data_IF_792812722048
#
_entry.id   IF_792812722048
#
_cell.length_a   1.000
_cell.length_b   1.000
_cell.length_c   1.000
_cell.angle_alpha   90.00
_cell.angle_beta   90.00
_cell.angle_gamma   90.00
#
_symmetry.space_group_name_H-M   'P 1'
#
loop_
_entity.id
_entity.type
_entity.pdbx_description
1 polymer ?
#
# COMPACT_ATOMS: atom_id res chain seq x y z
N UNK A 1 12.56 4.70 71.05
CA UNK A 1 11.36 4.91 70.01
C UNK A 1 11.94 4.46 68.58
N UNK A 2 11.41 3.31 68.26
CA UNK A 2 12.74 2.97 66.89
C UNK A 2 11.01 3.08 66.23
N UNK A 3 11.43 3.92 64.74
CA UNK A 3 10.75 3.47 63.56
C UNK A 3 11.06 1.91 62.80
N UNK A 4 9.90 1.32 62.66
CA UNK A 4 9.49 -0.08 61.95
C UNK A 4 9.40 -0.12 60.67
N UNK A 5 10.41 -0.84 59.74
CA UNK A 5 10.31 -0.68 58.72
C UNK A 5 8.87 -1.53 58.23
N UNK A 6 8.21 -0.91 56.93
CA UNK A 6 6.87 -1.75 56.84
C UNK A 6 7.65 -2.49 54.97
N UNK A 7 7.66 -3.69 55.37
CA UNK A 7 7.38 -4.46 53.95
C UNK A 7 6.55 -4.51 53.16
N UNK A 8 7.08 -4.55 52.19
CA UNK A 8 5.69 -3.87 50.78
C UNK A 8 5.97 -5.67 49.84
N UNK A 9 4.60 -6.10 49.97
CA UNK A 9 4.82 -7.44 48.89
C UNK A 9 4.99 -7.41 47.74
N UNK A 10 6.13 -8.10 47.31
CA UNK A 10 7.04 -8.53 46.08
C UNK A 10 5.57 -9.47 45.00
N UNK A 11 5.23 -8.83 44.34
CA UNK A 11 4.83 -9.41 43.09
C UNK A 11 5.49 -10.38 42.41
N UNK A 12 5.23 -11.54 41.99
CA UNK A 12 5.52 -12.64 40.70
C UNK A 12 5.93 -12.19 39.50
N UNK A 13 6.62 -11.87 39.21
CA UNK A 13 7.30 -11.71 37.72
C UNK A 13 6.66 -12.81 36.79
N UNK A 14 5.69 -12.46 36.08
CA UNK A 14 5.77 -13.79 34.79
C UNK A 14 6.40 -13.73 33.50
N UNK A 15 6.97 -14.45 34.24
CA UNK A 15 8.61 -14.76 32.91
C UNK A 15 7.69 -15.20 31.08
N UNK A 16 7.73 -14.64 30.15
CA UNK A 16 7.15 -15.23 28.73
C UNK A 16 8.58 -15.81 28.36
N UNK A 17 8.35 -17.05 27.91
CA UNK A 17 10.21 -17.50 27.86
C UNK A 17 9.13 -17.74 26.03
N UNK A 18 9.99 -16.82 25.09
CA UNK A 18 10.12 -16.89 23.73
C UNK A 18 10.86 -18.05 23.24
N UNK A 19 10.54 -19.11 22.38
CA UNK A 19 11.17 -20.20 21.66
C UNK A 19 11.24 -19.56 20.64
N UNK A 20 12.36 -19.50 20.33
CA UNK A 20 13.02 -19.17 18.84
C UNK A 20 13.78 -20.40 18.53
N UNK A 21 12.66 -20.65 17.64
CA UNK A 21 13.02 -22.20 16.58
C UNK A 21 12.42 -22.04 15.34
N UNK A 22 13.52 -22.04 14.34
CA UNK A 22 13.18 -21.87 13.18
C UNK A 22 12.84 -21.37 12.06
N UNK A 23 13.46 -20.58 11.82
CA UNK A 23 13.60 -19.98 10.20
C UNK A 23 14.80 -19.56 9.61
N UNK A 24 15.65 -20.76 9.28
CA UNK A 24 16.70 -20.67 7.84
C UNK A 24 16.39 -21.46 7.06
N UNK A 25 16.08 -21.15 5.84
CA UNK A 25 16.63 -21.64 4.41
C UNK A 25 16.18 -20.73 3.30
N UNK A 26 16.79 -20.06 2.54
CA UNK A 26 16.43 -19.76 1.16
C UNK A 26 16.14 -18.01 1.01
N UNK A 27 17.05 -17.53 0.19
CA UNK A 27 17.13 -16.87 -0.78
C UNK A 27 18.37 -15.91 -1.53
N UNK A 28 18.64 -16.67 -2.47
CA UNK A 28 19.91 -16.26 -3.00
C UNK A 28 18.53 -15.47 -4.25
N UNK A 29 19.71 -14.35 -4.87
CA UNK A 29 18.76 -13.40 -6.12
C UNK A 29 18.35 -13.59 -7.24
N UNK A 30 17.47 -13.62 -7.73
CA UNK A 30 17.59 -13.99 -9.36
C UNK A 30 17.11 -12.50 -10.40
N UNK A 31 17.76 -12.02 -11.12
CA UNK A 31 17.66 -10.89 -12.01
C UNK A 31 16.00 -10.63 -11.98
N UNK A 32 15.61 -9.36 -12.18
CA UNK A 32 14.58 -9.07 -12.80
C UNK A 32 14.31 -8.12 -13.82
N UNK A 33 14.24 -8.74 -14.97
CA UNK A 33 14.24 -8.54 -16.80
C UNK A 33 12.75 -7.44 -16.00
N UNK A 34 12.62 -5.88 -17.29
CA UNK A 34 11.62 -5.13 -16.79
C UNK A 34 10.56 -5.31 -17.70
N UNK A 35 9.53 -5.59 -17.35
CA UNK A 35 8.40 -5.89 -18.52
C UNK A 35 7.08 -4.60 -18.13
N UNK A 36 6.49 -3.53 -18.40
CA UNK A 36 5.42 -2.96 -18.17
C UNK A 36 4.67 -3.15 -18.86
N UNK A 37 3.85 -3.65 -18.68
CA UNK A 37 2.21 -4.41 -18.98
C UNK A 37 1.08 -2.98 -19.41
N UNK A 38 1.63 -2.56 -20.27
CA UNK A 38 0.46 -1.20 -20.54
C UNK A 38 -1.29 -2.08 -20.17
N UNK A 39 -1.95 -1.35 -19.60
CA UNK A 39 -3.40 -1.28 -19.21
C UNK A 39 -3.95 -0.86 -20.21
N UNK A 40 -4.20 -1.34 -21.43
CA UNK A 40 -5.22 -1.03 -22.73
C UNK A 40 -6.16 -2.56 -23.10
N UNK A 41 -6.42 -3.25 -23.15
CA UNK A 41 -6.82 -4.54 -24.21
C UNK A 41 -8.30 -4.94 -23.02
N UNK A 42 -9.31 -4.05 -22.21
CA UNK A 42 -10.09 -4.79 -21.46
C UNK A 42 -11.91 -4.12 -22.28
N UNK A 43 -11.49 -3.56 -23.09
CA UNK A 43 -12.70 -2.13 -23.60
C UNK A 43 -13.58 -2.63 -24.72
N UNK A 44 -12.63 -3.25 -25.68
CA UNK A 44 -13.23 -3.55 -27.23
C UNK A 44 -13.95 -5.11 -27.25
N UNK A 45 -14.24 -5.21 -26.15
CA UNK A 45 -15.55 -6.88 -26.67
C UNK A 45 -16.65 -6.51 -25.89
N UNK A 46 -17.37 -5.74 -26.18
CA UNK A 46 -18.97 -5.46 -25.46
C UNK A 46 -20.14 -4.28 -26.24
N UNK A 47 -19.60 -5.05 -27.89
CA UNK A 47 -20.65 -4.02 -28.87
C UNK A 47 -20.97 -4.70 -29.80
N UNK A 48 -21.26 -6.05 -30.06
CA UNK A 48 -21.52 -7.11 -30.99
C UNK A 48 -22.79 -7.92 -30.37
N UNK A 49 -23.81 -7.50 -30.80
CA UNK A 49 -24.80 -8.33 -30.25
C UNK A 49 -26.14 -7.24 -29.87
N UNK A 50 -27.00 -7.52 -31.04
CA UNK A 50 -28.56 -6.86 -30.80
C UNK A 50 -29.26 -6.02 -32.08
N UNK A 51 -28.82 -6.52 -33.34
CA UNK A 51 -29.66 -5.61 -34.26
C UNK A 51 -30.65 -6.86 -35.27
N UNK A 52 -32.40 -6.98 -35.00
CA UNK A 52 -32.80 -7.79 -35.94
C UNK A 52 -33.86 -7.43 -35.86
N UNK A 53 -33.92 -7.67 -37.57
CA UNK A 53 -34.88 -7.41 -38.56
C UNK A 53 -36.57 -6.70 -38.23
N UNK A 54 -36.86 -5.73 -39.21
CA UNK A 54 -38.22 -5.07 -39.69
C UNK A 54 -38.50 -5.76 -40.99
N UNK A 55 -37.93 -6.45 -41.30
CA UNK A 55 -38.37 -6.99 -42.52
C UNK A 55 -39.46 -8.50 -42.70
N UNK A 56 -39.92 -8.46 -42.22
CA UNK A 56 -41.21 -9.96 -42.10
C UNK A 56 -42.71 -9.34 -42.00
N UNK A 57 -43.06 -8.03 -41.88
CA UNK A 57 -44.21 -7.99 -41.37
C UNK A 57 -44.54 -7.07 -42.71
N UNK A 58 -44.36 -6.20 -43.51
CA UNK A 58 -44.37 -5.53 -44.88
C UNK A 58 -45.03 -7.13 -46.02
N UNK A 59 -43.98 -8.28 -45.94
CA UNK A 59 -44.87 -9.05 -47.15
C UNK A 59 -45.87 -10.17 -46.59
N UNK A 60 -46.72 -9.73 -45.43
CA UNK A 60 -47.66 -10.58 -45.40
C UNK A 60 -49.22 -9.98 -45.87
N UNK A 61 -49.21 -8.35 -46.01
CA UNK A 61 -50.22 -7.77 -46.43
C UNK A 61 -50.53 -7.41 -47.72
N UNK A 62 -49.88 -7.66 -48.71
CA UNK A 62 -49.42 -7.52 -49.90
C UNK A 62 -50.32 -8.90 -50.88
N UNK A 63 -49.98 -10.18 -50.02
CA UNK A 63 -49.90 -12.15 -50.36
C UNK A 63 -51.50 -11.90 -50.34
N UNK A 64 -52.43 -11.51 -49.46
CA UNK A 64 -53.76 -11.89 -48.56
C UNK A 64 -54.50 -10.79 -49.80
N UNK A 65 -54.12 -9.37 -50.39
CA UNK A 65 -55.06 -8.44 -50.94
C UNK A 65 -54.87 -9.51 -52.84
N UNK A 66 -53.97 -9.65 -52.54
CA UNK A 66 -53.90 -10.26 -54.26
C UNK A 66 -54.61 -11.24 -54.27
N UNK A 67 -54.60 -12.62 -53.57
CA UNK A 67 -54.95 -13.68 -53.35
C UNK A 67 -56.70 -13.33 -53.71
N UNK A 68 -57.08 -12.51 -52.77
CA UNK A 68 -58.51 -12.12 -52.73
C UNK A 68 -59.09 -11.39 -54.08
N UNK A 69 -58.09 -10.92 -54.72
CA UNK A 69 -58.72 -10.03 -55.97
C UNK A 69 -58.55 -11.17 -57.31
N UNK A 70 -57.84 -12.53 -57.43
CA UNK A 70 -57.87 -13.50 -58.09
C UNK A 70 -59.24 -14.34 -58.24
N UNK A 71 -59.59 -14.50 -56.73
CA UNK A 71 -60.59 -15.26 -56.56
C UNK A 71 -61.93 -14.60 -56.94
N UNK A 72 -62.12 -13.32 -56.81
CA UNK A 72 -63.52 -12.52 -57.59
C UNK A 72 -63.28 -12.76 -59.16
N UNK A 73 -62.58 -12.35 -59.11
CA UNK A 73 -62.21 -12.65 -60.93
C UNK A 73 -62.37 -13.58 -61.54
N UNK A 74 -61.98 -14.90 -61.04
CA UNK A 74 -62.18 -15.81 -61.22
C UNK A 74 -63.67 -16.24 -61.57
N UNK A 75 -64.51 -16.00 -59.89
CA UNK A 75 -65.97 -16.16 -60.22
C UNK A 75 -66.88 -14.85 -60.74
N UNK A 76 -66.27 -13.91 -61.43
CA UNK A 76 -67.07 -12.99 -62.37
C UNK A 76 -67.20 -13.67 -64.05
N UNK A 77 -65.72 -14.26 -64.07
CA UNK A 77 -65.89 -15.13 -65.52
C UNK A 77 -66.76 -16.23 -65.87
N UNK A 78 -66.82 -16.54 -64.39
CA UNK A 78 -67.48 -18.15 -64.37
C UNK A 78 -69.41 -17.96 -64.69
N UNK A 79 -69.44 -16.74 -64.18
CA UNK A 79 -70.90 -16.51 -64.22
C UNK A 79 -71.08 -15.63 -65.73
N UNK A 80 -70.11 -15.07 -66.44
CA UNK A 80 -70.07 -15.16 -67.89
C UNK A 80 -70.40 -16.15 -68.58
N UNK A 81 -69.80 -16.98 -68.40
CA UNK A 81 -70.03 -18.60 -69.28
C UNK A 81 -71.13 -18.85 -68.76
N UNK A 82 -71.76 -19.44 -67.88
CA UNK A 82 -73.30 -19.38 -67.37
C UNK A 82 -74.38 -18.14 -67.90
N UNK A 83 -74.38 -16.98 -68.08
CA UNK A 83 -75.18 -16.25 -69.03
C UNK A 83 -74.86 -16.40 -70.11
N UNK A 84 -73.73 -16.79 -71.03
CA UNK A 84 -73.56 -17.19 -72.16
C UNK A 84 -74.38 -18.41 -72.73
N UNK A 85 -74.28 -19.16 -71.87
CA UNK A 85 -74.71 -21.12 -71.95
C UNK A 85 -76.46 -20.40 -71.93
N UNK A 86 -76.66 -19.63 -71.08
CA UNK A 86 -78.54 -18.93 -71.07
C UNK A 86 -78.90 -19.38 -72.43
N UNK A 87 -78.30 -17.91 -72.62
CA UNK A 87 -78.59 -17.37 -73.79
C UNK A 87 -78.41 -18.53 -75.32
N UNK A 88 -77.69 -19.20 -75.28
CA UNK A 88 -77.65 -20.04 -76.79
C UNK A 88 -78.48 -20.85 -76.47
N UNK A 89 -78.64 -21.18 -75.19
CA UNK A 89 -80.25 -22.61 -75.04
C UNK A 89 -81.52 -21.86 -75.74
N UNK A 90 -81.73 -20.63 -74.88
CA UNK A 90 -83.00 -19.99 -75.09
C UNK A 90 -83.28 -20.09 -77.08
N UNK A 91 -81.88 -19.27 -77.69
CA UNK A 91 -81.92 -18.90 -79.21
C UNK A 91 -82.23 -20.51 -79.67
N UNK A 92 -82.13 -21.44 -79.76
CA UNK A 92 -82.13 -22.70 -79.94
C UNK A 92 -82.98 -23.30 -79.77
N UNK A 93 -83.96 -23.06 -78.75
CA UNK A 93 -85.15 -23.09 -78.31
C UNK A 93 -86.40 -22.57 -78.55
N UNK A 94 -86.12 -21.35 -79.27
CA UNK A 94 -86.99 -20.35 -80.41
C UNK A 94 -86.75 -20.95 -81.97
N UNK A 95 -85.52 -21.63 -82.45
CA UNK A 95 -85.48 -21.92 -83.42
C UNK A 95 -85.84 -23.19 -83.48
N UNK A 96 -85.63 -23.90 -82.69
CA UNK A 96 -86.92 -25.16 -82.76
C UNK A 96 -88.28 -25.29 -82.73
N UNK A 97 -88.77 -24.26 -81.96
CA UNK A 97 -90.46 -23.57 -81.87
C UNK A 97 -90.60 -23.19 -83.32
N UNK A 98 -90.33 -22.24 -83.71
CA UNK A 98 -90.33 -21.95 -85.37
C UNK A 98 -90.28 -22.54 -86.33
N UNK A 99 -89.14 -23.71 -86.33
CA UNK A 99 -89.35 -24.92 -87.37
C UNK A 99 -90.32 -26.13 -86.99
N UNK A 100 -90.99 -26.32 -85.59
CA UNK A 100 -92.27 -27.19 -85.58
C UNK A 100 -93.51 -26.45 -85.93
N UNK A 101 -93.58 -24.82 -85.59
CA UNK A 101 -94.52 -23.92 -86.17
C UNK A 101 -94.93 -24.05 -88.08
N UNK A 102 -93.35 -24.41 -88.58
CA UNK A 102 -93.52 -24.06 -89.68
C UNK A 102 -94.06 -25.27 -90.27
N UNK A 103 -93.38 -26.49 -90.08
CA UNK A 103 -93.49 -27.86 -89.88
C UNK A 103 -94.98 -27.87 -90.09
N UNK A 104 -95.92 -27.48 -89.11
CA UNK A 104 -96.73 -27.72 -89.22
C UNK A 104 -98.14 -26.85 -89.68
N UNK A 105 -97.73 -25.43 -89.88
CA UNK A 105 -98.42 -24.86 -91.45
C UNK A 105 -98.16 -25.24 -92.94
N UNK A 106 -97.59 -26.41 -93.05
CA UNK A 106 -96.73 -26.41 -94.22
C UNK A 106 -98.22 -27.72 -94.82
N UNK A 107 -98.45 -28.87 -93.34
CA UNK A 107 -99.21 -29.99 -93.51
C UNK A 107 -100.74 -29.86 -93.57
N UNK A 108 -101.20 -28.89 -93.11
CA UNK A 108 -102.38 -28.56 -93.05
C UNK A 108 -103.47 -27.51 -93.40
N UNK A 109 -104.46 -27.20 -94.32
CA UNK A 109 -105.22 -26.66 -94.91
C UNK A 109 -105.10 -25.08 -95.86
N UNK A 110 -105.59 -25.93 -97.18
CA UNK A 110 -105.51 -25.32 -98.02
C UNK A 110 -106.94 -24.39 -98.01
N UNK A 111 -107.34 -22.81 -98.30
CA UNK A 111 -108.05 -21.57 -98.42
C UNK A 111 -107.68 -20.66 -97.89
N UNK A 112 -107.26 -19.62 -98.85
CA UNK A 112 -107.67 -18.62 -98.49
C UNK A 112 -108.32 -17.35 -97.64
N UNK A 113 -110.17 -17.79 -96.81
CA UNK A 113 -110.93 -17.28 -96.15
C UNK A 113 -110.21 -17.68 -94.64
N UNK A 114 -109.39 -18.83 -94.49
CA UNK A 114 -108.70 -19.03 -93.22
C UNK A 114 -107.69 -17.91 -92.34
N UNK A 115 -107.05 -17.49 -93.42
CA UNK A 115 -105.42 -17.03 -93.50
C UNK A 115 -105.48 -15.41 -92.85
N UNK A 116 -106.92 -14.65 -93.15
CA UNK A 116 -107.51 -13.61 -92.31
C UNK A 116 -108.10 -13.73 -90.68
N UNK A 117 -108.38 -14.75 -90.32
CA UNK A 117 -108.82 -14.83 -89.01
C UNK A 117 -107.38 -14.90 -88.28
N UNK A 118 -106.47 -16.04 -88.66
CA UNK A 118 -104.95 -16.03 -88.04
C UNK A 118 -104.66 -15.20 -88.31
N UNK A 119 -104.40 -14.14 -88.99
CA UNK A 119 -103.49 -12.98 -89.21
C UNK A 119 -103.96 -11.84 -87.95
N UNK A 120 -105.16 -12.21 -87.56
CA UNK A 120 -105.91 -11.48 -86.29
C UNK A 120 -105.74 -11.94 -85.26
N UNK A 121 -105.19 -13.21 -85.15
CA UNK A 121 -105.20 -14.04 -83.67
C UNK A 121 -103.39 -13.92 -83.33
N UNK A 122 -102.95 -13.73 -84.48
CA UNK A 122 -101.06 -13.69 -84.08
C UNK A 122 -101.27 -12.44 -83.90
N UNK A 123 -101.71 -11.62 -84.56
CA UNK A 123 -101.09 -10.06 -84.31
C UNK A 123 -101.90 -9.48 -83.18
N UNK A 124 -103.05 -10.20 -82.12
CA UNK A 124 -103.60 -10.06 -81.12
C UNK A 124 -102.68 -10.72 -79.82
N UNK A 125 -102.04 -11.82 -80.11
CA UNK A 125 -101.15 -12.24 -79.55
C UNK A 125 -100.12 -11.62 -79.53
N UNK A 126 -99.54 -11.59 -80.57
CA UNK A 126 -98.03 -10.69 -80.68
C UNK A 126 -97.89 -9.12 -80.10
N UNK A 127 -99.07 -8.79 -79.99
CA UNK A 127 -99.47 -7.50 -78.99
C UNK A 127 -99.90 -7.86 -77.47
N UNK A 128 -100.75 -8.98 -77.11
CA UNK A 128 -100.29 -8.98 -75.66
C UNK A 128 -99.01 -9.91 -75.38
N UNK A 129 -98.30 -10.45 -76.04
CA UNK A 129 -96.37 -10.99 -75.47
C UNK A 129 -95.69 -9.83 -75.62
N UNK A 130 -95.34 -8.72 -76.27
CA UNK A 130 -94.75 -7.50 -76.36
C UNK A 130 -95.62 -6.47 -75.00
N UNK A 131 -96.56 -6.64 -74.77
CA UNK A 131 -96.89 -5.36 -73.59
C UNK A 131 -96.69 -6.62 -72.25
N UNK A 132 -96.81 -7.77 -72.25
CA UNK A 132 -96.06 -8.72 -70.73
C UNK A 132 -94.68 -8.57 -70.99
N UNK A 133 -93.80 -8.61 -71.88
CA UNK A 133 -92.62 -8.07 -71.97
C UNK A 133 -91.77 -6.96 -71.59
N UNK A 134 -92.79 -6.01 -72.08
CA UNK A 134 -92.72 -4.58 -71.71
C UNK A 134 -92.46 -4.47 -69.85
N UNK A 135 -93.67 -5.33 -69.20
CA UNK A 135 -94.12 -4.68 -68.26
C UNK A 135 -92.69 -5.72 -67.34
N UNK A 136 -92.69 -6.59 -67.81
CA UNK A 136 -91.46 -7.68 -67.07
C UNK A 136 -90.39 -7.49 -66.93
N UNK A 137 -90.24 -6.68 -68.40
CA UNK A 137 -89.00 -5.91 -68.48
C UNK A 137 -88.91 -4.93 -67.39
N UNK A 138 -89.64 -3.67 -67.68
CA UNK A 138 -89.63 -2.49 -66.52
C UNK A 138 -89.40 -3.10 -64.86
N UNK A 139 -90.71 -3.95 -64.84
CA UNK A 139 -90.50 -4.51 -62.93
C UNK A 139 -89.02 -4.71 -63.02
N UNK A 140 -88.78 -5.72 -63.37
CA UNK A 140 -86.94 -6.29 -63.45
C UNK A 140 -86.40 -5.35 -63.33
N UNK A 141 -86.17 -4.49 -64.31
CA UNK A 141 -85.21 -3.15 -64.51
C UNK A 141 -85.55 -2.15 -63.51
N UNK A 142 -86.70 -1.75 -63.15
CA UNK A 142 -87.09 -1.26 -61.81
C UNK A 142 -86.33 -2.10 -60.22
N UNK A 143 -86.55 -3.05 -60.14
CA UNK A 143 -85.90 -3.63 -59.02
C UNK A 143 -85.03 -4.08 -58.96
N UNK A 144 -84.22 -4.34 -60.19
CA UNK A 144 -82.66 -4.24 -60.12
C UNK A 144 -81.61 -2.86 -59.76
N UNK A 145 -82.41 -1.95 -60.05
CA UNK A 145 -82.21 -0.32 -59.95
C UNK A 145 -82.25 -0.38 -59.01
N UNK A 146 -83.40 -0.53 -57.67
CA UNK A 146 -83.58 -0.71 -56.45
C UNK A 146 -82.54 -1.56 -55.55
N UNK A 147 -82.36 -2.75 -56.02
CA UNK A 147 -81.49 -3.55 -55.56
C UNK A 147 -79.72 -3.01 -55.91
N UNK A 148 -79.60 -2.32 -56.71
CA UNK A 148 -78.23 -1.74 -57.17
C UNK A 148 -78.12 -0.40 -56.34
N UNK A 149 -78.97 0.00 -55.81
CA UNK A 149 -79.40 1.69 -55.30
C UNK A 149 -78.74 0.91 -53.47
N UNK A 150 -79.37 0.37 -53.57
CA UNK A 150 -79.43 -0.38 -51.81
C UNK A 150 -77.95 -0.83 -51.81
N UNK A 151 -77.66 -1.71 -52.92
CA UNK A 151 -76.32 -1.95 -52.78
C UNK A 151 -75.19 -0.94 -52.47
N UNK A 152 -75.15 0.18 -53.78
CA UNK A 152 -74.24 1.19 -53.54
C UNK A 152 -74.46 1.81 -51.82
N UNK A 153 -76.11 2.22 -51.08
CA UNK A 153 -75.84 2.60 -50.12
C UNK A 153 -75.27 2.01 -49.32
N UNK A 154 -75.13 0.74 -49.10
CA UNK A 154 -74.12 -0.27 -47.69
C UNK A 154 -72.99 -0.20 -48.20
N UNK A 155 -72.24 -0.17 -49.41
CA UNK A 155 -70.80 -0.36 -49.98
C UNK A 155 -70.75 1.28 -49.28
N UNK A 156 -70.90 2.36 -49.82
CA UNK A 156 -70.78 3.76 -48.85
C UNK A 156 -70.75 3.83 -47.46
N UNK A 157 -71.87 3.15 -47.46
CA UNK A 157 -71.78 2.99 -45.59
C UNK A 157 -70.11 2.03 -44.85
N UNK A 158 -70.57 1.28 -45.44
CA UNK A 158 -69.11 -0.10 -45.40
C UNK A 158 -67.79 0.79 -45.48
N UNK A 159 -67.66 1.53 -46.95
CA UNK A 159 -66.41 2.32 -46.92
C UNK A 159 -66.05 3.43 -45.99
N UNK A 160 -67.52 4.33 -45.49
CA UNK A 160 -67.13 5.07 -44.10
C UNK A 160 -66.94 4.08 -42.92
N UNK A 161 -67.24 3.27 -42.44
CA UNK A 161 -67.04 2.83 -41.65
C UNK A 161 -65.62 2.40 -41.82
N UNK A 162 -65.12 1.84 -42.91
CA UNK A 162 -63.57 0.95 -42.75
C UNK A 162 -63.16 1.90 -43.07
N UNK A 163 -63.14 3.38 -43.41
CA UNK A 163 -62.58 4.97 -43.07
C UNK A 163 -62.44 5.08 -42.06
N UNK A 164 -63.55 5.44 -41.19
CA UNK A 164 -63.77 5.38 -39.41
C UNK A 164 -62.53 4.50 -38.86
N UNK A 165 -62.79 3.27 -39.20
CA UNK A 165 -61.87 2.19 -38.58
C UNK A 165 -60.14 2.60 -38.86
N UNK A 166 -60.17 2.41 -40.15
CA UNK A 166 -58.48 3.31 -40.30
C UNK A 166 -57.95 4.14 -39.62
N UNK A 167 -58.63 5.62 -39.16
CA UNK A 167 -58.84 6.83 -38.86
C UNK A 167 -58.41 6.52 -37.12
N UNK A 168 -58.92 5.73 -36.83
CA UNK A 168 -59.08 5.22 -35.33
C UNK A 168 -57.29 4.22 -34.91
N UNK A 169 -57.49 3.35 -36.13
CA UNK A 169 -55.69 3.12 -35.45
C UNK A 169 -54.42 3.76 -36.21
N UNK A 170 -54.88 4.30 -36.75
CA UNK A 170 -53.71 5.77 -37.15
C UNK A 170 -53.68 6.62 -35.79
N UNK A 171 -54.23 6.92 -35.34
CA UNK A 171 -54.69 7.70 -34.13
C UNK A 171 -53.96 7.02 -33.00
N UNK A 172 -54.06 5.74 -32.76
CA UNK A 172 -54.15 4.93 -31.44
C UNK A 172 -52.47 4.77 -31.59
N UNK A 173 -52.46 4.63 -33.32
CA UNK A 173 -50.67 4.58 -33.35
C UNK A 173 -49.75 5.43 -32.90
N UNK A 174 -50.12 6.84 -33.03
CA UNK A 174 -49.85 8.03 -33.03
C UNK A 174 -49.64 8.33 -31.71
N UNK A 175 -51.04 8.17 -30.55
CA UNK A 175 -50.27 8.25 -29.56
C UNK A 175 -49.43 7.11 -28.97
N UNK A 176 -49.94 5.98 -29.08
CA UNK A 176 -48.96 4.71 -28.43
C UNK A 176 -47.30 5.23 -28.98
N UNK A 177 -46.80 5.21 -29.93
CA UNK A 177 -45.88 6.22 -30.28
C UNK A 177 -45.15 7.23 -29.95
N UNK A 178 -46.15 8.39 -29.25
CA UNK A 178 -45.74 9.53 -28.25
C UNK A 178 -45.39 9.12 -27.01
N UNK A 179 -46.41 8.00 -26.38
CA UNK A 179 -46.39 7.23 -24.72
C UNK A 179 -44.96 6.77 -25.00
N UNK A 180 -44.46 6.11 -25.82
CA UNK A 180 -43.20 4.84 -26.25
C UNK A 180 -41.86 6.01 -26.48
N UNK A 181 -42.05 6.74 -26.93
CA UNK A 181 -40.73 7.79 -26.99
C UNK A 181 -40.82 8.68 -25.99
N UNK A 182 -41.83 9.10 -24.85
CA UNK A 182 -41.84 9.87 -23.79
C UNK A 182 -41.24 8.85 -22.43
N UNK A 183 -41.80 7.44 -23.00
CA UNK A 183 -41.19 6.76 -21.80
C UNK A 183 -39.49 6.33 -21.83
N UNK A 184 -39.30 5.80 -23.45
CA UNK A 184 -37.84 6.34 -23.56
C UNK A 184 -37.58 7.64 -23.06
N UNK A 185 -37.57 8.27 -23.32
CA UNK A 185 -36.77 9.58 -23.20
C UNK A 185 -36.26 9.92 -21.67
N UNK A 186 -37.47 9.16 -20.52
CA UNK A 186 -37.56 9.21 -19.53
C UNK A 186 -37.00 8.20 -19.02
N UNK A 187 -36.43 6.84 -19.39
CA UNK A 187 -35.38 5.99 -19.33
C UNK A 187 -33.75 6.58 -19.30
N UNK A 188 -34.05 6.88 -20.43
CA UNK A 188 -32.57 7.72 -21.00
C UNK A 188 -32.31 8.99 -19.67
N UNK A 189 -33.23 9.66 -19.54
CA UNK A 189 -32.91 10.89 -17.99
C UNK A 189 -32.49 10.26 -17.09
N UNK A 190 -33.24 8.94 -16.75
CA UNK A 190 -32.67 8.05 -15.06
C UNK A 190 -31.82 7.16 -15.41
N UNK A 191 -31.05 6.75 -16.39
CA UNK A 191 -29.98 6.00 -16.91
C UNK A 191 -28.92 7.24 -16.61
N UNK A 192 -28.50 8.19 -17.33
CA UNK A 192 -27.73 9.32 -17.07
C UNK A 192 -28.04 9.86 -15.53
N UNK A 193 -28.48 9.95 -14.66
CA UNK A 193 -28.68 10.85 -13.69
C UNK A 193 -27.94 9.33 -13.19
N UNK A 194 -28.61 8.33 -12.82
CA UNK A 194 -27.65 7.18 -11.78
C UNK A 194 -26.31 7.01 -12.21
N UNK A 195 -26.16 7.37 -13.91
CA UNK A 195 -24.49 6.98 -14.20
C UNK A 195 -23.77 8.16 -13.10
N UNK A 196 -24.09 9.63 -13.36
CA UNK A 196 -23.80 10.78 -12.66
C UNK A 196 -23.61 10.52 -11.11
N UNK A 197 -24.45 9.83 -10.83
CA UNK A 197 -24.56 9.68 -9.13
C UNK A 197 -23.51 8.54 -8.51
N UNK A 198 -23.52 7.25 -9.10
CA UNK A 198 -22.59 6.30 -9.46
C UNK A 198 -21.04 6.97 -9.65
N UNK A 199 -20.70 7.50 -10.82
CA UNK A 199 -19.14 8.46 -11.12
C UNK A 199 -19.08 9.03 -9.73
N UNK A 200 -20.34 10.03 -9.28
CA UNK A 200 -19.74 11.25 -8.17
C UNK A 200 -19.34 9.86 -6.50
N UNK A 201 -20.24 9.26 -6.52
CA UNK A 201 -19.67 8.20 -5.10
C UNK A 201 -18.64 7.49 -5.59
N UNK A 202 -18.52 6.68 -6.63
CA UNK A 202 -17.18 6.25 -6.73
C UNK A 202 -15.90 6.66 -6.68
N UNK A 203 -16.05 8.54 -7.05
CA UNK A 203 -14.58 9.49 -7.24
C UNK A 203 -14.65 9.91 -5.53
N UNK A 204 -16.14 10.03 -5.15
CA UNK A 204 -15.42 10.33 -3.31
C UNK A 204 -15.26 9.68 -2.38
N UNK A 205 -15.54 7.98 -2.69
CA UNK A 205 -14.50 7.34 -2.50
C UNK A 205 -13.60 6.56 -2.87
N UNK A 206 -12.90 7.38 -3.37
CA UNK A 206 -11.68 7.39 -3.77
C UNK A 206 -10.81 8.37 -3.42
N UNK A 207 -11.36 9.38 -3.01
CA UNK A 207 -10.40 10.51 -2.12
C UNK A 207 -10.72 9.79 -0.89
N UNK A 208 -11.18 9.47 -0.01
CA UNK A 208 -11.71 9.05 1.20
C UNK A 208 -10.38 7.53 1.17
N UNK A 209 -10.21 6.58 -0.17
CA UNK A 209 -9.06 5.49 0.37
C UNK A 209 -8.12 6.53 0.15
N UNK A 210 -7.60 7.80 -0.63
CA UNK A 210 -6.20 8.29 -0.63
C UNK A 210 -5.97 8.94 0.49
N UNK A 211 -6.81 10.01 1.29
CA UNK A 211 -7.20 9.95 2.33
C UNK A 211 -6.50 8.79 3.45
N UNK A 212 -7.28 8.14 3.66
CA UNK A 212 -6.78 6.91 4.29
C UNK A 212 -5.12 6.70 4.12
N UNK A 213 -4.72 6.08 3.10
CA UNK A 213 -3.66 6.06 2.47
C UNK A 213 -2.34 6.74 3.00
N UNK A 214 -2.87 8.51 2.69
CA UNK A 214 -1.61 9.18 3.44
C UNK A 214 -1.63 9.77 4.73
N UNK A 215 -2.81 9.18 5.24
CA UNK A 215 -2.69 9.30 7.02
C UNK A 215 -1.72 7.48 7.33
N UNK A 216 -2.14 6.73 6.79
CA UNK A 216 -1.28 5.04 7.07
C UNK A 216 0.09 5.90 7.42
N UNK A 217 0.64 6.01 5.84
CA UNK A 217 1.86 6.44 5.33
C UNK A 217 2.58 7.25 6.53
N UNK A 218 1.84 8.83 7.03
CA UNK A 218 2.64 9.42 7.96
C UNK A 218 2.62 8.46 9.29
N UNK A 219 1.79 7.80 9.90
CA UNK A 219 1.59 7.35 11.02
C UNK A 219 2.97 6.43 11.15
N UNK A 220 2.96 5.28 9.96
CA UNK A 220 4.50 4.31 9.64
C UNK A 220 5.18 4.81 9.67
N UNK A 221 5.70 6.54 9.08
CA UNK A 221 6.93 7.69 8.88
C UNK A 221 7.08 7.95 10.69
N UNK A 222 6.45 8.19 11.74
CA UNK A 222 5.69 8.74 13.00
C UNK A 222 6.46 7.64 13.86
N UNK A 223 6.16 6.52 13.13
CA UNK A 223 6.64 4.85 14.13
C UNK A 223 8.35 4.65 13.78
N UNK A 224 9.17 4.59 12.39
CA UNK A 224 9.96 4.73 11.80
C UNK A 224 10.82 5.92 12.64
N UNK A 225 10.48 7.16 12.56
CA UNK A 225 11.64 7.86 13.22
C UNK A 225 11.38 7.96 14.59
N UNK A 226 10.50 7.29 15.35
CA UNK A 226 11.12 6.85 16.97
C UNK A 226 11.41 5.86 17.36
N UNK A 227 11.09 4.88 16.73
CA UNK A 227 12.70 3.53 16.85
C UNK A 227 14.08 4.50 16.34
N UNK A 228 13.90 5.68 15.33
CA UNK A 228 15.32 5.71 14.79
C UNK A 228 16.13 6.52 16.51
N UNK A 229 15.06 7.12 16.81
CA UNK A 229 15.61 7.88 17.62
C UNK A 229 15.47 7.04 19.37
N UNK A 230 14.99 6.09 19.38
CA UNK A 230 15.02 5.25 20.41
C UNK A 230 16.41 4.42 20.25
N UNK A 231 17.13 4.06 18.88
CA UNK A 231 18.02 3.28 19.15
C UNK A 231 19.20 3.95 19.15
N UNK A 232 19.21 5.53 18.66
CA UNK A 232 20.28 6.58 19.07
C UNK A 232 20.62 6.70 20.80
N UNK A 233 19.21 6.69 21.50
CA UNK A 233 19.21 7.28 22.92
C UNK A 233 19.92 5.96 23.76
N UNK A 234 19.06 4.71 23.30
CA UNK A 234 20.48 3.29 23.91
C UNK A 234 21.44 3.16 23.74
N UNK A 235 21.82 3.53 21.91
CA UNK A 235 23.42 3.62 21.99
C UNK A 235 24.00 4.43 23.31
N UNK A 236 23.22 5.66 22.92
CA UNK A 236 24.12 7.15 24.16
C UNK A 236 24.37 6.38 25.45
N UNK A 237 23.22 6.06 25.87
CA UNK A 237 23.00 5.34 27.34
C UNK A 237 24.03 3.86 27.60
N UNK A 238 24.01 3.11 26.62
CA UNK A 238 25.25 2.22 26.15
C UNK A 238 26.79 2.54 26.77
N UNK A 239 26.95 3.89 25.95
CA UNK A 239 28.20 4.45 26.31
C UNK A 239 28.34 5.23 27.52
N UNK A 240 27.45 5.55 28.19
CA UNK A 240 27.47 6.47 29.06
C UNK A 240 27.68 5.01 30.31
N UNK A 241 27.11 4.34 30.37
CA UNK A 241 27.42 3.27 31.40
C UNK A 241 28.70 2.62 31.02
N UNK A 242 28.99 2.82 29.79
CA UNK A 242 30.26 2.00 30.01
C UNK A 242 31.71 2.98 30.45
N UNK A 243 31.14 4.13 30.40
CA UNK A 243 32.30 5.10 30.65
C UNK A 243 32.46 5.02 32.36
N UNK A 244 30.98 5.17 32.92
CA UNK A 244 30.50 4.67 34.15
C UNK A 244 31.40 3.93 34.63
N UNK A 245 31.52 2.28 34.31
CA UNK A 245 32.20 0.92 34.65
C UNK A 245 33.30 1.29 34.48
N UNK A 246 34.23 1.54 33.48
CA UNK A 246 35.17 2.01 33.38
C UNK A 246 35.58 3.13 34.46
N UNK A 247 35.39 4.05 34.94
CA UNK A 247 35.33 4.82 36.07
C UNK A 247 35.27 4.32 37.33
N UNK A 248 34.64 3.52 37.48
CA UNK A 248 34.65 2.54 39.11
C UNK A 248 35.15 1.34 39.05
N UNK A 249 36.12 0.96 37.90
CA UNK A 249 37.37 -0.09 37.92
C UNK A 249 38.41 1.04 38.08
N UNK A 250 38.36 1.87 37.35
CA UNK A 250 39.70 2.89 38.25
C UNK A 250 39.82 3.43 39.80
N UNK A 251 38.63 3.72 39.85
CA UNK A 251 38.13 3.50 41.72
C UNK A 251 39.16 2.72 42.05
N UNK A 252 38.35 1.54 41.75
CA UNK A 252 38.63 0.57 42.54
C UNK A 252 40.19 -0.34 42.94
N UNK A 253 40.67 0.10 41.32
CA UNK A 253 42.25 -0.24 41.19
C UNK A 253 43.01 1.22 42.15
N UNK A 254 42.64 2.42 42.08
CA UNK A 254 43.10 3.55 42.85
C UNK A 254 43.04 3.16 44.38
N UNK A 255 41.53 2.16 45.29
CA UNK A 255 41.93 1.71 46.45
C UNK A 255 42.44 0.89 46.52
N UNK A 256 42.69 -0.23 46.27
CA UNK A 256 43.91 -1.51 46.15
C UNK A 256 45.40 -1.24 46.28
N UNK A 257 45.50 0.07 44.98
CA UNK A 257 46.84 -0.51 44.87
C UNK A 257 47.26 1.24 45.61
N UNK A 258 46.72 1.60 46.66
CA UNK A 258 47.46 2.36 47.42
C UNK A 258 48.37 2.19 48.09
N UNK A 259 49.54 2.16 47.74
CA UNK A 259 51.16 1.90 48.78
C UNK A 259 51.29 2.80 49.13
N UNK A 260 51.40 2.48 50.84
CA UNK A 260 51.87 3.90 51.43
C UNK A 260 53.39 3.65 51.57
N UNK A 261 53.83 2.64 51.22
CA UNK A 261 55.16 2.55 51.37
C UNK A 261 56.34 1.33 50.46
N UNK A 262 57.55 1.47 50.10
CA UNK A 262 58.12 0.67 49.33
C UNK A 262 59.71 0.68 49.64
N UNK A 263 60.19 -0.64 49.76
CA UNK A 263 61.37 -1.03 50.61
C UNK A 263 61.94 -1.07 49.42
N UNK A 264 63.68 -0.24 49.38
CA UNK A 264 64.73 -0.22 48.39
C UNK A 264 65.55 -0.57 48.93
N UNK A 265 65.91 -1.95 48.24
CA UNK A 265 67.36 -3.11 48.82
C UNK A 265 68.35 -2.58 47.99
N UNK A 266 69.44 -1.99 48.52
CA UNK A 266 71.13 -1.59 48.04
C UNK A 266 71.73 -2.92 48.28
N UNK A 267 72.07 -3.57 47.33
CA UNK A 267 72.93 -4.67 47.47
C UNK A 267 74.43 -4.63 47.43
N UNK A 268 74.82 -3.40 46.67
CA UNK A 268 76.14 -3.14 45.84
C UNK A 268 76.70 -1.63 46.65
N UNK A 269 76.68 -0.90 47.82
CA UNK A 269 76.36 -0.06 48.56
C UNK A 269 77.82 0.67 48.19
N UNK A 270 79.13 -0.37 48.34
CA UNK A 270 80.19 0.68 47.94
C UNK A 270 80.33 0.72 46.41
N UNK A 271 79.64 -0.06 45.31
CA UNK A 271 79.51 0.46 43.94
C UNK A 271 78.71 2.03 43.83
N UNK A 272 77.93 2.21 44.93
CA UNK A 272 76.96 3.16 44.93
C UNK A 272 78.42 4.47 45.17
N UNK A 273 78.97 4.34 46.01
CA UNK A 273 79.82 4.71 46.96
C UNK A 273 80.90 5.64 45.90
N UNK A 274 81.53 4.52 45.41
CA UNK A 274 82.77 4.60 44.45
C UNK A 274 82.11 5.22 43.41
N UNK A 275 80.73 5.03 42.56
CA UNK A 275 80.73 5.88 41.64
C UNK A 275 79.81 7.38 42.02
N UNK A 276 79.87 7.80 43.19
CA UNK A 276 79.12 9.05 43.52
C UNK A 276 80.27 9.86 43.70
N UNK A 277 81.36 9.12 44.19
CA UNK A 277 82.69 9.92 44.07
C UNK A 277 83.44 10.53 42.46
N UNK A 278 83.30 9.51 42.05
CA UNK A 278 83.98 9.41 40.24
C UNK A 278 82.69 10.48 39.36
N UNK A 279 81.42 10.09 39.59
CA UNK A 279 80.58 11.57 39.20
C UNK A 279 79.89 12.55 39.91
N UNK A 280 80.73 12.79 40.97
CA UNK A 280 80.13 13.86 42.01
C UNK A 280 78.57 13.35 42.75
N UNK A 281 77.66 12.63 41.47
CA UNK A 281 76.57 12.25 42.28
C UNK A 281 76.23 10.39 41.42
N UNK A 282 76.04 9.84 42.38
CA UNK A 282 74.89 8.61 41.69
C UNK A 282 73.45 7.87 42.54
N UNK A 283 72.78 7.79 41.84
CA UNK A 283 71.37 7.35 42.03
C UNK A 283 70.83 5.92 41.77
N UNK A 284 70.09 5.26 42.67
CA UNK A 284 69.63 4.00 42.81
C UNK A 284 68.32 3.82 43.28
N UNK A 285 67.31 3.54 42.05
CA UNK A 285 65.91 3.53 42.05
C UNK A 285 65.23 2.33 42.30
N UNK A 286 64.28 1.92 43.42
CA UNK A 286 63.60 0.96 43.12
C UNK A 286 63.30 0.14 41.76
N UNK A 287 63.25 -1.31 41.72
CA UNK A 287 63.27 -1.99 40.49
C UNK A 287 62.04 -1.41 39.44
N UNK A 288 61.06 -1.11 40.00
CA UNK A 288 59.68 -0.49 39.13
C UNK A 288 58.76 0.47 39.89
N UNK A 289 58.78 1.59 39.30
CA UNK A 289 57.36 3.03 39.95
C UNK A 289 56.01 2.09 40.77
N UNK A 290 55.47 2.46 41.59
CA UNK A 290 54.55 2.34 42.46
C UNK A 290 53.81 3.73 42.61
N UNK A 291 52.22 2.89 43.02
CA UNK A 291 51.19 4.16 43.30
C UNK A 291 51.32 4.58 44.59
N UNK A 292 51.06 5.91 44.63
CA UNK A 292 51.21 6.31 46.16
C UNK A 292 49.94 7.22 45.96
N UNK A 293 49.16 7.11 46.64
CA UNK A 293 47.66 7.79 46.51
C UNK A 293 47.32 8.22 44.90
N UNK A 294 47.83 7.66 44.12
CA UNK A 294 47.37 7.46 42.83
C UNK A 294 48.26 8.57 41.99
N UNK A 295 49.69 8.64 42.90
CA UNK A 295 50.87 9.30 41.96
C UNK A 295 51.58 7.83 41.46
N UNK A 296 51.89 7.81 40.38
CA UNK A 296 53.00 6.94 40.31
C UNK A 296 54.21 7.64 40.13
N UNK A 297 54.86 7.05 41.33
CA UNK A 297 56.46 7.22 41.88
C UNK A 297 57.01 6.02 41.40
N UNK A 298 58.52 6.63 40.78
CA UNK A 298 59.81 5.50 40.85
C UNK A 298 60.32 6.52 41.86
N UNK A 299 60.65 5.44 43.25
CA UNK A 299 61.29 5.87 44.28
C UNK A 299 62.82 5.69 44.34
N UNK A 300 63.36 6.39 44.92
CA UNK A 300 64.87 5.72 44.98
C UNK A 300 65.49 7.05 46.14
N UNK A 301 66.56 7.31 45.75
CA UNK A 301 68.09 7.70 46.63
C UNK A 301 68.89 8.36 45.71
N UNK A 302 70.05 9.23 46.27
CA UNK A 302 70.87 10.42 45.34
C UNK A 302 71.72 9.70 46.54
N UNK A 303 73.14 9.95 45.97
CA UNK A 303 74.31 9.85 46.89
C UNK A 303 75.14 11.18 46.06
N UNK A 304 75.47 12.15 46.69
CA UNK A 304 76.35 13.30 46.47
C UNK A 304 77.87 13.09 47.41
N UNK A 305 78.55 13.68 46.36
CA UNK A 305 79.94 13.51 46.75
C UNK A 305 79.91 15.36 46.83
N UNK A 306 80.13 15.96 47.71
CA UNK A 306 81.30 17.40 47.56
C UNK A 306 82.54 17.43 48.30
N UNK A 307 83.71 17.71 47.88
CA UNK A 307 85.10 17.58 47.74
C UNK A 307 84.72 16.03 48.85
N UNK A 308 85.31 15.53 49.95
CA UNK A 308 85.70 14.03 50.96
C UNK A 308 84.47 13.89 51.34
N UNK A 309 83.34 14.58 52.12
CA UNK A 309 82.18 14.35 52.21
C UNK A 309 80.74 13.54 51.39
N UNK A 310 80.52 12.46 51.62
CA UNK A 310 79.55 11.80 51.50
C UNK A 310 77.75 12.04 51.89
N UNK A 311 77.10 12.33 51.31
CA UNK A 311 75.67 12.53 51.53
C UNK A 311 74.80 11.60 50.60
N UNK A 312 73.71 11.15 51.59
CA UNK A 312 72.79 10.61 51.22
C UNK A 312 71.06 11.16 51.22
N UNK A 313 70.46 11.14 50.11
CA UNK A 313 69.35 11.78 49.81
C UNK A 313 68.38 11.21 49.05
N UNK A 314 67.09 11.43 49.68
CA UNK A 314 65.62 10.92 48.65
C UNK A 314 65.95 11.64 47.34
N UNK A 315 65.61 10.24 46.32
CA UNK A 315 65.59 10.68 45.15
C UNK A 315 64.54 10.03 44.40
N UNK A 316 63.34 11.10 44.18
CA UNK A 316 62.20 10.10 43.03
C UNK A 316 61.74 11.07 42.47
N UNK A 317 61.41 10.02 40.96
CA UNK A 317 60.39 11.38 40.09
C UNK A 317 58.49 10.88 39.95
N UNK A 318 58.01 12.18 39.49
CA UNK A 318 56.39 11.14 38.83
C UNK A 318 56.46 10.62 37.20
N UNK A 319 56.28 9.55 37.41
CA UNK A 319 55.82 8.86 36.24
C UNK A 319 54.37 9.12 35.59
N UNK A 320 53.90 9.34 34.39
CA UNK A 320 52.46 9.73 33.74
C UNK A 320 52.01 8.44 34.62
N UNK A 321 51.29 8.42 35.10
CA UNK A 321 50.15 7.69 35.68
C UNK A 321 48.85 7.24 35.22
N UNK A 322 48.03 5.78 35.25
CA UNK A 322 46.45 5.70 34.90
C UNK A 322 45.62 6.79 35.95
N UNK A 323 46.17 7.01 37.28
CA UNK A 323 45.34 7.86 37.75
C UNK A 323 45.33 9.46 37.63
N UNK A 324 46.46 9.86 36.34
CA UNK A 324 46.86 11.45 36.77
C UNK A 324 45.52 12.03 36.65
N UNK A 325 44.48 11.96 35.97
CA UNK A 325 43.11 12.37 36.32
C UNK A 325 42.31 12.55 36.99
N UNK A 326 42.72 11.87 38.48
CA UNK A 326 41.97 11.42 39.29
C UNK A 326 42.97 12.43 40.40
N UNK A 327 43.76 12.66 40.68
CA UNK A 327 44.42 13.41 41.25
C UNK A 327 45.19 14.92 41.25
N UNK A 328 44.92 15.60 41.97
CA UNK A 328 45.17 17.03 42.46
C UNK A 328 46.72 17.34 41.70
N UNK A 329 47.09 18.68 40.73
CA UNK A 329 48.53 18.89 41.17
C UNK A 329 48.93 20.70 41.57
N UNK A 330 50.29 20.92 41.54
CA UNK A 330 51.04 19.35 41.60
C UNK A 330 51.27 18.95 42.97
N UNK A 331 52.17 17.80 43.06
CA UNK A 331 51.81 16.62 44.14
C UNK A 331 51.81 17.85 44.97
N UNK A 332 51.07 17.42 46.03
CA UNK A 332 51.10 18.33 47.43
C UNK A 332 51.38 16.87 48.59
N UNK A 333 51.81 16.46 49.00
CA UNK A 333 52.17 15.18 50.01
C UNK A 333 53.26 15.21 50.53
N UNK A 334 53.56 14.86 52.00
CA UNK A 334 54.85 14.35 52.63
C UNK A 334 55.66 12.90 52.57
N UNK A 335 56.66 13.30 51.78
CA UNK A 335 57.30 12.17 51.66
C UNK A 335 58.85 11.64 52.79
N UNK A 336 58.82 10.51 52.76
CA UNK A 336 59.71 10.10 53.79
C UNK A 336 60.58 8.67 53.17
N UNK A 337 61.87 9.12 53.90
CA UNK A 337 62.91 7.98 53.32
C UNK A 337 63.47 7.53 55.14
N UNK A 338 63.44 6.20 54.85
CA UNK A 338 63.83 5.75 56.27
C UNK A 338 64.80 4.64 55.68
N UNK A 339 66.08 5.06 56.94
CA UNK A 339 67.31 3.97 56.78
C UNK A 339 66.99 2.88 58.02
N UNK A 340 66.65 1.84 57.48
CA UNK A 340 66.67 1.02 58.59
C UNK A 340 67.57 0.01 59.00
N UNK A 341 68.14 0.00 59.87
CA UNK A 341 69.03 -0.54 61.23
C UNK A 341 68.94 -2.30 60.56
N UNK A 342 69.94 -2.44 60.31
CA UNK A 342 69.75 -4.44 59.51
C UNK A 342 69.65 -4.94 61.06
N UNK A 343 69.80 -4.77 61.90
CA UNK A 343 69.62 -5.65 63.73
C UNK A 343 68.85 -4.41 64.77
N UNK A 344 68.72 -3.29 64.78
CA UNK A 344 67.98 -2.82 65.80
C UNK A 344 66.76 -2.36 65.11
N UNK A 345 65.27 -3.11 65.52
CA UNK A 345 63.60 -3.19 65.29
C UNK A 345 64.15 -1.67 65.48
N UNK A 346 64.23 -0.59 66.28
CA UNK A 346 63.66 1.29 66.38
C UNK A 346 64.75 1.51 65.66
N UNK A 347 66.01 1.03 65.18
CA UNK A 347 67.18 1.75 64.74
C UNK A 347 66.50 2.20 63.60
N UNK A 348 66.64 3.83 63.10
CA UNK A 348 66.03 4.48 61.85
C UNK A 348 66.48 5.45 61.88
N UNK A 349 66.74 5.82 60.58
CA UNK A 349 67.46 7.33 60.34
C UNK A 349 66.21 7.93 59.33
N UNK A 350 65.60 9.47 59.63
CA UNK A 350 64.60 9.50 58.62
C UNK A 350 65.04 11.05 57.77
N UNK A 351 64.83 10.89 56.58
CA UNK A 351 64.89 11.71 55.63
C UNK A 351 62.87 12.57 55.17
N UNK A 352 62.50 13.86 55.45
CA UNK A 352 61.54 14.37 54.96
C UNK A 352 61.59 15.21 53.87
N UNK A 353 60.72 15.21 53.17
CA UNK A 353 60.13 16.39 52.17
C UNK A 353 58.71 16.59 52.35
N UNK A 354 58.53 17.64 52.72
CA UNK A 354 57.12 18.58 52.55
C UNK A 354 57.00 18.99 50.80
N UNK A 355 56.34 18.32 50.08
CA UNK A 355 56.18 18.65 48.72
C UNK A 355 55.32 19.66 48.69
N UNK A 356 54.44 20.25 49.84
CA UNK A 356 53.16 21.49 49.47
C UNK A 356 53.96 22.94 49.68
N UNK A 357 55.40 22.38 50.58
CA UNK A 357 56.20 24.00 51.14
C UNK A 357 57.09 24.64 49.66
N UNK A 358 57.48 23.71 49.18
CA UNK A 358 58.04 23.63 47.66
C UNK A 358 57.89 23.93 46.24
N UNK A 359 57.69 24.84 45.77
CA UNK A 359 57.38 25.42 44.30
C UNK A 359 58.89 24.24 43.65
N UNK A 360 58.74 23.06 43.86
CA UNK A 360 59.99 22.50 43.19
C UNK A 360 59.48 21.67 41.67
N UNK A 361 60.48 22.22 40.55
CA UNK A 361 60.39 21.48 38.96
C UNK A 361 60.11 20.22 39.35
N UNK A 362 59.19 19.57 38.68
CA UNK A 362 58.99 18.23 38.52
C UNK A 362 57.81 17.44 39.59
N UNK A 363 57.06 18.36 40.62
CA UNK A 363 55.68 17.74 41.20
C UNK A 363 54.41 18.58 40.10
N UNK A 364 54.93 18.67 39.05
CA UNK A 364 53.57 18.98 38.20
C UNK A 364 53.13 17.94 37.14
N UNK A 365 52.24 17.54 36.28
CA UNK A 365 51.76 16.62 36.35
C UNK A 365 52.70 16.17 34.85
N UNK A 366 52.89 14.93 34.95
CA UNK A 366 54.35 14.47 34.26
C UNK A 366 53.89 14.59 32.65
N UNK A 367 54.90 15.79 32.09
CA UNK A 367 55.09 15.20 30.82
C UNK A 367 56.36 14.49 30.12
N UNK A 368 56.03 14.03 29.25
CA UNK A 368 57.01 12.80 28.71
C UNK A 368 58.47 12.79 28.99
N UNK A 369 58.62 13.89 29.46
CA UNK A 369 60.05 13.83 29.92
C UNK A 369 60.76 13.95 31.34
N UNK A 370 61.26 13.04 31.50
CA UNK A 370 61.79 12.76 33.31
C UNK A 370 61.83 14.19 34.01
N UNK A 371 61.12 14.28 34.73
CA UNK A 371 61.23 16.00 35.51
C UNK A 371 62.28 15.41 36.37
N UNK A 372 62.88 16.22 36.86
CA UNK A 372 64.07 16.52 37.70
C UNK A 372 63.64 16.23 38.94
N UNK A 373 65.31 15.33 39.70
CA UNK A 373 65.03 14.33 40.73
C UNK A 373 64.63 15.27 41.82
N UNK A 374 63.96 15.19 43.19
CA UNK A 374 63.99 15.68 43.66
C UNK A 374 64.65 15.57 45.13
N UNK A 375 65.49 16.26 45.31
CA UNK A 375 66.31 15.83 47.14
C UNK A 375 65.70 16.40 48.28
N UNK A 376 65.72 16.16 48.71
CA UNK A 376 65.43 16.68 50.76
C UNK A 376 66.85 16.82 51.41
N UNK A 377 66.68 16.75 52.43
CA UNK A 377 67.64 17.37 53.76
C UNK A 377 68.69 15.65 53.78
N UNK A 378 70.08 15.94 53.94
CA UNK A 378 70.44 14.68 53.49
C UNK A 378 71.18 14.06 54.58
N UNK A 379 71.41 12.71 54.87
CA UNK A 379 71.65 12.04 55.73
C UNK A 379 73.84 12.01 55.68
N UNK A 380 74.68 12.03 56.36
CA UNK A 380 75.79 11.86 56.47
C UNK A 380 76.09 10.45 55.94
N UNK A 381 77.02 10.08 54.95
CA UNK A 381 77.10 8.46 54.50
C UNK A 381 78.18 8.59 55.82
N UNK A 382 79.15 8.98 55.79
CA UNK A 382 79.51 8.13 57.49
C UNK A 382 78.91 7.83 58.76
N UNK A 383 78.26 8.98 59.09
CA UNK A 383 77.89 8.19 60.36
C UNK A 383 76.79 7.44 60.37
N UNK A 384 75.95 6.88 58.97
CA UNK A 384 75.47 5.25 58.67
C UNK A 384 76.17 4.05 58.76
N UNK A 385 77.72 4.47 58.21
CA UNK A 385 78.26 3.34 58.21
C UNK A 385 78.80 3.16 59.73
N UNK A 386 79.12 4.11 60.21
CA UNK A 386 79.86 4.45 61.36
C UNK A 386 78.09 3.63 62.71
N UNK A 387 77.55 4.11 62.60
CA UNK A 387 76.32 3.89 62.92
C UNK A 387 75.53 2.16 63.01
N UNK A 388 76.27 1.66 62.36
CA UNK A 388 75.93 0.16 60.98
C UNK A 388 74.71 0.34 60.50
N UNK A 389 74.09 1.30 60.18
CA UNK A 389 73.28 0.59 59.11
C UNK A 389 73.33 -0.07 57.82
N UNK A 390 74.90 0.15 57.65
CA UNK A 390 75.27 -0.46 56.21
C UNK A 390 75.91 -2.02 57.17
N UNK A 391 75.19 -2.97 56.59
CA UNK A 391 75.95 -4.65 56.63
C UNK A 391 76.15 -5.45 55.68
N UNK A 392 77.29 -5.41 55.33
CA UNK A 392 77.96 -7.18 54.44
C UNK A 392 77.85 -6.60 53.04
N UNK A 393 77.77 -4.82 52.59
CA UNK A 393 77.70 -4.24 51.48
C UNK A 393 76.29 -3.78 51.27
N UNK A 394 75.37 -4.06 52.30
CA UNK A 394 74.20 -4.34 52.10
C UNK A 394 73.25 -2.91 52.98
N UNK A 395 72.05 -1.87 52.32
CA UNK A 395 71.49 -1.73 53.11
C UNK A 395 69.93 -1.43 53.03
N UNK A 396 68.93 -1.49 53.82
CA UNK A 396 67.80 -1.25 53.34
C UNK A 396 67.30 -0.12 53.85
N UNK A 397 66.43 0.58 52.63
CA UNK A 397 65.58 1.76 52.89
C UNK A 397 64.28 1.75 52.35
N UNK A 398 63.28 2.39 52.95
CA UNK A 398 62.05 2.49 52.94
C UNK A 398 61.12 4.22 52.60
N UNK A 399 60.70 3.74 51.51
CA UNK A 399 60.28 4.63 50.90
C UNK A 399 58.94 5.23 51.36
N UNK A 400 58.33 6.27 51.78
CA UNK A 400 57.01 6.28 52.06
C UNK A 400 56.07 7.67 51.71
N UNK A 401 54.99 7.66 51.38
CA UNK A 401 54.27 8.56 51.25
C UNK A 401 53.06 8.93 52.26
N UNK A 402 53.00 10.06 53.00
CA UNK A 402 51.76 10.32 54.15
C UNK A 402 50.48 11.24 52.96
N UNK A 403 49.12 10.59 53.76
CA UNK A 403 48.18 11.37 53.15
C UNK A 403 48.15 13.04 52.99
#
# INVERSE_FOLDING_TARGET
>A
MHPTAATLPVRPQKSWTISTKNVNTMWSPASSCGQTIAHKDVVSHMSLGLCSQPAAVESLTSANIDSGAAQLTASLEKLSVEVSSFQSYFERRIASLVDSWTAALTSHCPTLESIQSLDNTIRATGRLSREILMEIGGSLQAKLNADTTGFKGSLQEVKNQVHGLMTTQDRIGAEAKIEVSTAVAGIKQCIKTLTESCLHERNAMRQELLRVEKSICNRVQIALDTESHFAASYKELSNQVSSFHAACELLLDYQQNTLKSVDINIDSWSQLKEKSKEQCTAQHFAEKPEYFYGYCIHAGVQMETSGDAQSLDMAFFLEQGNFDQLVSWPMKKKVCLLVLHPTQKDGVRSIFLDTALWDLPGLGRAAKKHPGILSGTALSVSDLEKDGFIKDDKVTLKFEVMP
#
